data_IF_295638529331
#
_entry.id   IF_295638529331
#
_cell.length_a   1.000
_cell.length_b   1.000
_cell.length_c   1.000
_cell.angle_alpha   90.00
_cell.angle_beta   90.00
_cell.angle_gamma   90.00
#
_symmetry.space_group_name_H-M   'P 1'
#
loop_
_entity.id
_entity.type
_entity.pdbx_description
1 polymer ?
#
# COMPACT_ATOMS: atom_id res chain seq x y z
N UNK A 1 31.17 -16.26 4.75
CA UNK A 1 30.27 -16.20 6.01
C UNK A 1 30.77 -15.21 6.71
N UNK A 2 32.15 -14.42 7.10
CA UNK A 2 32.05 -13.21 7.90
C UNK A 2 31.19 -11.75 7.22
N UNK A 3 31.31 -11.87 5.41
CA UNK A 3 31.23 -10.76 4.77
C UNK A 3 29.54 -10.83 4.46
N UNK A 4 28.87 -12.04 4.50
CA UNK A 4 27.88 -12.04 4.60
C UNK A 4 26.90 -11.81 6.21
N UNK A 5 27.56 -11.78 7.28
CA UNK A 5 27.43 -11.30 8.20
C UNK A 5 27.39 -10.29 8.68
N UNK A 6 28.14 -8.91 7.50
CA UNK A 6 27.97 -7.78 7.67
C UNK A 6 26.81 -7.44 6.68
N UNK A 7 26.81 -7.91 5.70
CA UNK A 7 25.67 -7.25 4.64
C UNK A 7 24.40 -7.58 5.17
N UNK A 8 23.86 -8.26 5.86
CA UNK A 8 22.72 -9.19 6.71
C UNK A 8 22.26 -8.01 7.88
N UNK A 9 23.44 -7.65 8.72
CA UNK A 9 23.71 -6.50 9.35
C UNK A 9 23.55 -4.93 8.87
N UNK A 10 24.13 -4.76 8.09
CA UNK A 10 23.97 -3.57 7.14
C UNK A 10 22.17 -3.52 6.56
N UNK A 11 21.62 -4.35 5.90
CA UNK A 11 20.72 -4.50 5.38
C UNK A 11 19.31 -4.27 6.41
N UNK A 12 19.84 -5.10 7.56
CA UNK A 12 18.42 -4.69 8.93
C UNK A 12 18.52 -3.13 9.90
N UNK A 13 20.00 -2.62 9.87
CA UNK A 13 20.19 -1.19 9.91
C UNK A 13 19.75 -0.01 9.51
N UNK A 14 19.34 -0.66 8.20
CA UNK A 14 19.25 0.60 6.74
C UNK A 14 17.53 0.22 6.65
N UNK A 15 17.50 -0.73 6.79
CA UNK A 15 15.65 -1.09 6.68
C UNK A 15 14.81 -0.25 7.94
N UNK A 16 15.37 -0.77 9.34
CA UNK A 16 15.28 0.05 10.36
C UNK A 16 14.99 1.74 10.40
N UNK A 17 16.20 2.45 10.18
CA UNK A 17 16.52 3.39 9.75
C UNK A 17 14.98 3.86 8.80
N UNK A 18 15.24 3.97 7.59
CA UNK A 18 14.06 3.66 6.60
C UNK A 18 12.81 3.52 7.22
N UNK A 19 12.09 2.82 8.02
CA UNK A 19 11.08 2.40 8.90
C UNK A 19 10.59 3.64 9.93
N UNK A 20 11.54 3.86 10.62
CA UNK A 20 11.67 4.87 11.69
C UNK A 20 11.36 6.33 10.61
N UNK A 21 11.99 6.68 9.73
CA UNK A 21 11.75 7.89 8.89
C UNK A 21 10.66 8.02 7.85
N UNK A 22 9.90 6.41 7.56
CA UNK A 22 8.48 6.80 7.47
C UNK A 22 7.42 6.89 8.15
N UNK A 23 8.08 6.42 9.22
CA UNK A 23 6.71 6.68 10.16
C UNK A 23 6.43 8.03 11.01
N UNK A 24 7.61 8.67 10.98
CA UNK A 24 7.40 10.28 11.29
C UNK A 24 7.64 11.76 9.94
N UNK A 25 7.17 11.32 9.25
CA UNK A 25 7.39 11.72 7.57
C UNK A 25 5.80 12.57 7.85
N UNK A 26 6.10 13.83 8.09
CA UNK A 26 4.97 15.18 7.94
C UNK A 26 4.72 15.26 5.84
N UNK A 27 3.32 14.30 6.25
CA UNK A 27 3.14 14.41 4.33
C UNK A 27 2.55 15.39 3.32
N UNK A 28 2.04 16.69 4.05
CA UNK A 28 1.87 17.91 3.44
C UNK A 28 2.67 18.83 3.36
N UNK A 29 4.49 18.29 3.49
CA UNK A 29 5.79 19.05 3.13
C UNK A 29 6.38 18.34 1.88
N UNK A 30 6.40 17.15 1.67
CA UNK A 30 6.67 16.37 0.78
C UNK A 30 6.79 16.65 -1.12
N UNK A 31 6.07 17.30 -1.29
CA UNK A 31 5.32 17.65 -2.77
C UNK A 31 7.37 18.11 -3.72
N UNK A 32 7.67 18.32 -3.55
CA UNK A 32 8.99 18.36 -4.09
C UNK A 32 10.01 17.71 -4.18
N UNK A 33 10.43 16.61 -4.14
CA UNK A 33 11.81 15.38 -4.05
C UNK A 33 11.55 14.19 -3.48
N UNK A 34 10.49 13.76 -3.80
CA UNK A 34 10.25 12.16 -3.78
C UNK A 34 10.29 11.29 -5.33
N UNK A 35 11.32 10.39 -5.16
CA UNK A 35 11.29 9.94 -6.35
C UNK A 35 10.32 8.99 -6.82
N UNK A 36 9.28 8.77 -7.08
CA UNK A 36 7.85 8.52 -7.78
C UNK A 36 8.20 6.98 -8.01
N UNK A 37 9.46 6.47 -8.61
CA UNK A 37 10.07 5.14 -8.90
C UNK A 37 10.93 4.15 -7.97
N UNK A 38 11.26 5.24 -6.39
CA UNK A 38 12.33 4.43 -5.38
C UNK A 38 10.60 4.20 -4.38
N UNK A 39 9.71 5.13 -4.62
CA UNK A 39 8.44 4.48 -4.21
C UNK A 39 7.41 3.48 -4.33
N UNK A 40 7.53 3.40 -5.85
CA UNK A 40 6.82 1.79 -6.40
C UNK A 40 7.61 0.88 -6.56
N UNK A 41 9.41 1.26 -6.43
CA UNK A 41 9.89 -0.40 -5.96
C UNK A 41 9.76 -0.59 -4.51
N UNK A 42 9.78 0.36 -3.35
CA UNK A 42 9.47 0.20 -2.30
C UNK A 42 8.20 -0.55 -1.99
N UNK A 43 7.19 0.01 -2.44
CA UNK A 43 5.51 -0.87 -2.45
C UNK A 43 5.62 -1.80 -2.82
N UNK A 44 6.47 -2.89 -3.37
CA UNK A 44 6.84 -4.36 -3.53
C UNK A 44 7.23 -5.09 -2.61
N UNK A 45 8.02 -4.47 -1.28
CA UNK A 45 8.69 -4.92 0.11
C UNK A 45 7.08 -4.78 0.87
N UNK A 46 6.53 -6.21 1.68
CA UNK A 46 5.16 -5.85 2.24
C UNK A 46 5.24 -5.64 3.38
N UNK A 47 6.95 -5.29 3.87
CA UNK A 47 7.18 -4.62 4.92
C UNK A 47 6.87 -3.20 5.00
N UNK A 48 6.87 -2.29 3.80
CA UNK A 48 6.88 -0.78 3.84
C UNK A 48 5.60 -0.60 3.10
N UNK A 49 4.94 -1.96 2.58
CA UNK A 49 3.89 -1.23 1.46
C UNK A 49 2.39 -0.35 1.67
N UNK A 50 2.12 -0.62 2.97
CA UNK A 50 1.13 -0.13 3.18
C UNK A 50 1.22 2.00 3.46
N UNK A 51 2.63 2.06 4.56
CA UNK A 51 2.98 3.19 4.59
C UNK A 51 3.28 3.97 3.53
N UNK A 52 3.55 3.09 2.50
CA UNK A 52 4.62 3.75 0.81
C UNK A 52 3.27 3.97 0.15
N UNK A 53 2.07 3.19 0.41
CA UNK A 53 1.03 3.38 -0.49
C UNK A 53 0.57 5.03 0.45
N UNK A 54 0.28 4.97 1.64
CA UNK A 54 -0.26 5.85 2.49
C UNK A 54 0.18 7.49 2.00
N UNK A 55 1.22 7.53 1.42
CA UNK A 55 2.45 8.62 0.75
C UNK A 55 2.23 8.63 -0.36
N UNK A 56 2.60 7.51 -1.55
CA UNK A 56 1.62 7.87 -2.70
C UNK A 56 0.10 8.46 -2.96
N UNK A 57 -0.83 8.21 -1.68
CA UNK A 57 -2.04 9.01 -1.88
C UNK A 57 -1.89 10.51 -2.05
N UNK A 58 -0.87 10.58 -1.19
CA UNK A 58 -1.30 12.02 -0.84
C UNK A 58 -0.04 12.53 -2.38
N UNK A 59 0.48 12.16 -2.31
CA UNK A 59 2.31 12.50 -3.41
C UNK A 59 1.28 12.51 -4.57
N UNK A 60 1.04 11.12 -5.14
CA UNK A 60 0.21 10.89 -6.53
C UNK A 60 -0.76 10.06 -6.59
N UNK A 61 -2.17 10.43 -5.96
CA UNK A 61 -3.09 9.92 -5.97
C UNK A 61 -3.31 8.70 -7.31
N UNK A 62 -3.28 9.42 -8.64
CA UNK A 62 -3.59 8.74 -9.75
C UNK A 62 -3.12 7.49 -9.64
N UNK A 63 -2.01 7.27 -9.43
CA UNK A 63 -0.97 5.96 -8.94
C UNK A 63 -1.19 5.15 -8.35
N UNK A 64 -1.46 5.67 -7.06
CA UNK A 64 -1.99 4.71 -6.05
C UNK A 64 -3.38 3.83 -5.90
N UNK A 65 -4.08 4.70 -6.97
CA UNK A 65 -5.29 4.18 -7.73
C UNK A 65 -4.76 2.93 -8.21
N UNK A 66 -4.06 2.94 -9.64
CA UNK A 66 -3.56 2.18 -9.97
C UNK A 66 -2.99 1.12 -9.68
N UNK A 67 -2.14 1.35 -8.96
CA UNK A 67 -1.61 0.14 -8.09
C UNK A 67 -2.70 -0.83 -6.86
N UNK A 68 -3.76 -0.39 -6.21
CA UNK A 68 -4.06 -1.09 -5.70
C UNK A 68 -5.38 -1.78 -6.37
N UNK A 69 -5.74 -1.14 -7.43
CA UNK A 69 -6.87 -1.80 -8.40
C UNK A 69 -5.98 -2.99 -8.85
N UNK A 70 -5.07 -2.77 -9.56
CA UNK A 70 -3.76 -3.65 -10.41
C UNK A 70 -3.33 -4.53 -9.53
N UNK A 71 -3.30 -4.75 -8.53
CA UNK A 71 -2.48 -5.77 -7.66
C UNK A 71 -3.30 -6.56 -6.78
N UNK A 72 -4.86 -5.93 -6.14
CA UNK A 72 -4.82 -6.29 -5.31
C UNK A 72 -6.84 -6.37 -5.99
N UNK A 73 -7.44 -5.33 -6.64
CA UNK A 73 -8.79 -5.75 -6.68
C UNK A 73 -8.87 -6.21 -8.17
N UNK A 74 -8.47 -5.92 -9.01
CA UNK A 74 -8.67 -6.73 -10.35
C UNK A 74 -8.46 -7.70 -10.60
N UNK A 75 -9.07 -8.56 -11.52
CA UNK A 75 -8.23 -10.01 -12.23
C UNK A 75 -8.62 -11.04 -10.94
N UNK A 76 -8.13 -12.23 -11.62
CA UNK A 76 -8.47 -13.40 -10.54
C UNK A 76 -7.53 -13.12 -9.55
N UNK A 77 -8.49 -13.43 -8.17
CA UNK A 77 -7.86 -13.23 -6.77
C UNK A 77 -7.34 -14.83 -7.10
N UNK A 78 -7.54 -15.45 -7.23
CA UNK A 78 -6.79 -16.96 -6.46
C UNK A 78 -5.20 -17.25 -7.63
N UNK A 79 -5.36 -15.90 -8.45
CA UNK A 79 -4.10 -16.20 -8.82
C UNK A 79 -2.80 -15.21 -8.52
N UNK A 80 -3.53 -14.14 -7.90
CA UNK A 80 -2.65 -13.30 -6.83
C UNK A 80 -1.14 -13.84 -6.07
N UNK A 81 -0.23 -13.08 -6.35
CA UNK A 81 0.91 -13.50 -4.92
C UNK A 81 0.71 -12.75 -3.40
N UNK A 82 -0.20 -11.70 -3.95
CA UNK A 82 -0.15 -10.75 -2.53
C UNK A 82 -1.98 -10.64 -1.79
N UNK A 83 -1.77 -11.72 -0.90
CA UNK A 83 -2.77 -11.70 0.38
C UNK A 83 -2.28 -11.07 1.47
N UNK A 84 -3.10 -10.72 2.07
CA UNK A 84 -3.73 -10.34 3.53
C UNK A 84 -2.51 -9.48 4.31
N UNK A 85 -1.88 -8.91 3.84
CA UNK A 85 -1.06 -8.23 4.91
C UNK A 85 -1.33 -6.51 5.12
N UNK A 86 -1.63 -6.39 3.82
CA UNK A 86 -2.03 -4.49 4.15
C UNK A 86 -3.09 -3.96 3.90
N UNK A 87 -4.48 -4.68 2.61
CA UNK A 87 -5.20 -4.45 1.87
C UNK A 87 -6.11 -3.96 2.84
N UNK A 88 -6.49 -4.21 3.88
CA UNK A 88 -7.33 -3.34 4.70
C UNK A 88 -6.73 -2.34 5.36
N UNK A 89 -5.77 -1.82 5.82
CA UNK A 89 -4.64 -0.55 6.48
C UNK A 89 -5.01 0.52 4.90
N UNK A 90 -4.69 -0.37 3.41
CA UNK A 90 -4.67 0.78 2.52
C UNK A 90 -6.00 0.78 2.28
N UNK A 91 -6.78 0.03 2.49
CA UNK A 91 -8.39 0.84 2.06
C UNK A 91 -8.79 1.74 2.83
N UNK A 92 -8.57 1.55 4.36
CA UNK A 92 -8.87 2.58 4.51
C UNK A 92 -8.04 3.85 5.12
N UNK A 93 -7.04 3.83 4.25
CA UNK A 93 -6.18 5.13 4.27
C UNK A 93 -6.23 5.86 2.87
N UNK A 94 -6.85 4.72 1.86
CA UNK A 94 -7.47 5.41 0.59
C UNK A 94 -9.24 6.07 1.02
N UNK A 95 -10.07 5.46 1.72
CA UNK A 95 -10.97 6.37 2.16
C UNK A 95 -10.33 7.68 2.57
N UNK A 96 -9.41 7.09 3.68
CA UNK A 96 -9.39 8.44 5.04
C UNK A 96 -8.62 9.75 4.07
N UNK A 97 -8.23 9.65 2.91
CA UNK A 97 -7.39 10.67 2.02
C UNK A 97 -8.10 10.85 0.99
N UNK A 98 -9.08 9.98 0.59
CA UNK A 98 -9.40 10.73 -0.52
C UNK A 98 -10.70 10.84 -0.89
N UNK A 99 -11.42 10.29 0.35
CA UNK A 99 -12.40 11.00 0.53
C UNK A 99 -13.85 9.68 0.37
N UNK A 100 -14.85 9.69 0.47
CA UNK A 100 -16.23 8.62 0.43
C UNK A 100 -16.67 8.27 -0.77
N UNK A 101 -16.75 9.11 -1.24
CA UNK A 101 -17.12 9.34 -3.06
C UNK A 101 -15.93 8.76 -4.12
N UNK A 102 -14.65 8.63 -3.71
CA UNK A 102 -13.38 8.13 -4.24
C UNK A 102 -13.58 6.63 -3.98
N UNK A 103 -13.96 6.64 -2.89
CA UNK A 103 -13.70 4.70 -2.24
C UNK A 103 -15.27 4.37 -2.84
N UNK A 104 -16.24 5.00 -2.75
CA UNK A 104 -17.34 3.86 -3.54
C UNK A 104 -17.16 3.76 -4.88
N UNK A 105 -16.27 4.53 -5.74
CA UNK A 105 -15.55 4.28 -7.49
C UNK A 105 -14.87 3.03 -7.53
N UNK A 106 -14.00 3.34 -6.33
CA UNK A 106 -13.30 2.14 -6.03
C UNK A 106 -14.02 0.88 -6.41
N UNK A 107 -15.00 1.14 -4.83
CA UNK A 107 -15.23 -0.74 -4.89
C UNK A 107 -16.55 -0.93 -5.73
N UNK A 108 -17.06 -0.40 -6.53
CA UNK A 108 -17.91 0.10 -7.37
C UNK A 108 -17.78 -0.83 -8.68
N UNK A 109 -16.15 -0.22 -8.72
CA UNK A 109 -14.97 -1.07 -10.14
C UNK A 109 -14.98 -2.16 -9.68
N UNK A 110 -15.32 -2.99 -8.78
CA UNK A 110 -14.36 -4.71 -8.09
C UNK A 110 -16.10 -5.40 -8.64
N UNK A 111 -15.70 -6.20 -9.75
CA UNK A 111 -16.31 -8.01 -9.87
C UNK A 111 -16.62 -7.98 -8.81
N UNK A 112 -18.42 -8.29 -9.05
CA UNK A 112 -18.95 -9.09 -7.65
C UNK A 112 -17.95 -10.38 -7.24
N UNK A 113 -17.27 -11.25 -8.44
CA UNK A 113 -16.96 -12.44 -8.16
C UNK A 113 -15.69 -12.27 -7.30
N UNK A 114 -15.32 -10.86 -7.14
CA UNK A 114 -13.69 -10.55 -6.51
C UNK A 114 -14.58 -9.40 -5.16
N UNK A 115 -15.75 -9.25 -5.37
CA UNK A 115 -16.01 -8.64 -4.10
C UNK A 115 -16.77 -9.63 -2.94
N UNK A 116 -17.20 -11.01 -3.58
CA UNK A 116 -17.27 -12.21 -2.52
C UNK A 116 -15.84 -12.72 -2.07
N UNK A 117 -14.49 -12.68 -2.87
CA UNK A 117 -13.00 -12.91 -2.29
C UNK A 117 -13.27 -13.08 -0.87
N UNK A 118 -13.17 -14.18 0.05
CA UNK A 118 -12.93 -13.07 1.61
C UNK A 118 -11.57 -12.35 1.99
N UNK A 119 -10.76 -12.28 1.27
CA UNK A 119 -9.50 -11.33 1.59
C UNK A 119 -10.05 -9.63 1.15
N UNK A 120 -10.68 -9.63 0.39
CA UNK A 120 -11.12 -8.80 -0.24
C UNK A 120 -12.47 -8.17 0.37
N UNK A 121 -13.50 -9.62 0.76
CA UNK A 121 -14.26 -8.82 1.26
C UNK A 121 -14.30 -8.09 3.06
N UNK A 122 -13.27 -8.70 3.99
CA UNK A 122 -12.98 -8.56 5.17
C UNK A 122 -11.99 -7.26 5.36
N UNK A 123 -11.70 -6.87 3.88
CA UNK A 123 -10.47 -5.53 3.85
C UNK A 123 -12.25 -4.34 3.63
N UNK A 124 -13.04 -4.68 2.51
CA UNK A 124 -14.06 -3.69 2.29
C UNK A 124 -14.63 -3.47 3.49
N UNK A 125 -14.85 -4.14 4.39
CA UNK A 125 -15.81 -5.02 5.52
C UNK A 125 -15.00 -3.96 6.80
N UNK A 126 -13.78 -3.99 6.78
CA UNK A 126 -12.89 -3.26 7.68
C UNK A 126 -13.08 -1.75 7.31
N UNK A 127 -12.82 -1.38 6.44
CA UNK A 127 -12.96 0.01 5.48
C UNK A 127 -14.38 0.81 5.41
N UNK A 128 -15.10 0.02 6.02
CA UNK A 128 -16.39 0.60 6.21
C UNK A 128 -16.93 0.96 7.63
N UNK A 129 -16.29 0.04 8.57
CA UNK A 129 -16.61 0.14 9.71
C UNK A 129 -15.96 0.59 10.76
N UNK A 130 -14.82 1.66 10.38
CA UNK A 130 -14.31 2.81 10.93
C UNK A 130 -15.02 3.85 10.52
#
# INVERSE_FOLDING_TARGET
MKELDLLVKEYLESRERLQAFLSDIEIEKSKDSVLLDSLLSLLKDSFFEAKVFELLLYLNPSEAKKYISQYYLQGNPYEKERYKGNLDVMLDDYRSVLGESEFSKLIDSISDENKDFYVIKEAIDFANDE
#
